data_IF_141032951225
#
_entry.id   IF_141032951225
#
_cell.length_a   1.000
_cell.length_b   1.000
_cell.length_c   1.000
_cell.angle_alpha   90.00
_cell.angle_beta   90.00
_cell.angle_gamma   90.00
#
_symmetry.space_group_name_H-M   'P 1'
#
loop_
_entity.id
_entity.type
_entity.pdbx_description
1 polymer ?
#
# COMPACT_ATOMS: atom_id res chain seq x y z
N UNK A 1 -12.49 27.70 13.76
CA UNK A 1 -11.28 27.42 14.36
C UNK A 1 -10.58 26.99 13.46
N UNK A 2 -8.91 26.70 13.14
CA UNK A 2 -8.50 26.03 12.36
C UNK A 2 -7.89 24.56 13.60
N UNK A 3 -7.40 23.73 12.89
CA UNK A 3 -6.90 22.45 13.30
C UNK A 3 -5.71 23.00 13.47
N UNK A 4 -4.68 22.20 14.09
CA UNK A 4 -3.75 22.46 14.77
C UNK A 4 -2.68 21.24 13.61
N UNK A 5 -1.77 21.50 13.60
CA UNK A 5 -0.46 20.73 12.69
C UNK A 5 -0.75 19.56 12.81
N UNK A 6 -1.09 18.91 14.46
CA UNK A 6 -1.13 17.58 14.63
C UNK A 6 -2.46 16.88 14.64
N UNK A 7 -3.51 17.96 14.64
CA UNK A 7 -4.66 17.20 14.32
C UNK A 7 -4.95 17.28 12.72
N UNK A 8 -4.26 18.01 11.56
CA UNK A 8 -4.52 17.73 10.43
C UNK A 8 -3.40 16.52 10.08
N UNK A 9 -2.39 16.21 10.68
CA UNK A 9 -1.65 15.23 10.41
C UNK A 9 -2.24 13.56 10.56
N UNK A 10 -3.11 13.54 11.24
CA UNK A 10 -4.60 12.57 12.06
C UNK A 10 -5.25 12.43 11.19
N UNK A 11 -6.10 13.78 10.63
CA UNK A 11 -6.96 13.87 9.78
C UNK A 11 -6.43 13.65 8.06
N UNK A 12 -5.30 13.48 7.70
CA UNK A 12 -4.73 13.00 6.30
C UNK A 12 -4.61 11.46 6.46
N UNK A 13 -3.88 11.01 7.75
CA UNK A 13 -3.63 9.56 7.79
C UNK A 13 -4.85 8.99 7.67
N UNK A 14 -6.40 9.32 8.38
CA UNK A 14 -7.48 8.95 8.88
C UNK A 14 -8.16 9.08 6.93
N UNK A 15 -8.32 10.27 5.82
CA UNK A 15 -8.10 10.05 4.48
C UNK A 15 -7.73 8.82 3.67
N UNK A 16 -6.74 9.02 4.08
CA UNK A 16 -5.38 8.15 3.03
C UNK A 16 -5.89 6.86 3.58
N UNK A 17 -6.34 6.49 5.06
CA UNK A 17 -6.97 5.39 5.49
C UNK A 17 -8.55 4.58 4.58
N UNK A 18 -9.29 5.61 4.92
CA UNK A 18 -10.67 5.84 4.49
C UNK A 18 -10.65 5.37 2.78
N UNK A 19 -9.80 5.86 1.95
CA UNK A 19 -9.41 6.04 0.45
C UNK A 19 -8.74 4.67 0.18
N UNK A 20 -7.39 4.39 0.97
CA UNK A 20 -7.55 3.10 0.97
C UNK A 20 -8.34 1.83 1.19
N UNK A 21 -9.41 1.98 1.97
CA UNK A 21 -10.35 1.07 2.42
C UNK A 21 -11.37 0.93 1.23
N UNK A 22 -10.98 0.97 -0.09
CA UNK A 22 -11.71 0.23 -1.48
C UNK A 22 -11.55 -1.24 -1.66
N UNK A 23 -12.46 -1.23 -1.74
CA UNK A 23 -12.28 -2.72 -2.58
C UNK A 23 -11.43 -3.23 -3.50
N UNK A 24 -10.46 -4.23 -3.43
CA UNK A 24 -9.41 -4.56 -4.20
C UNK A 24 -9.95 -4.55 -5.88
N UNK A 25 -11.71 -4.88 -6.33
CA UNK A 25 -11.99 -4.25 -7.65
C UNK A 25 -12.11 -2.51 -8.05
N UNK A 26 -12.14 -2.00 -6.83
CA UNK A 26 -12.09 -0.46 -6.79
C UNK A 26 -10.72 0.61 -6.70
N UNK A 27 -9.79 -0.61 -6.54
CA UNK A 27 -8.36 0.42 -6.42
C UNK A 27 -8.45 0.71 -7.82
N UNK A 28 -7.12 1.89 -8.31
CA UNK A 28 -6.91 2.08 -9.62
C UNK A 28 -5.74 1.05 -9.77
N UNK A 29 -5.28 0.80 -11.14
CA UNK A 29 -4.47 -0.44 -11.55
C UNK A 29 -2.93 0.75 -11.10
N UNK A 30 -2.39 -0.32 -10.34
CA UNK A 30 -0.72 0.26 -9.73
C UNK A 30 -0.18 1.14 -10.97
N UNK A 31 0.11 2.28 -11.06
CA UNK A 31 1.20 3.14 -11.95
C UNK A 31 2.90 2.82 -11.33
N UNK A 32 3.51 2.24 -11.70
CA UNK A 32 4.96 1.93 -11.79
C UNK A 32 5.13 0.16 -12.08
N UNK A 33 6.53 0.29 -12.30
CA UNK A 33 7.31 -0.87 -12.43
C UNK A 33 8.36 -1.24 -11.52
N UNK A 34 8.50 -0.94 -11.04
CA UNK A 34 9.47 -0.90 -9.63
C UNK A 34 8.57 -1.54 -8.35
N UNK A 35 9.06 -2.95 -8.26
CA UNK A 35 8.15 -3.77 -7.39
C UNK A 35 8.43 -3.27 -5.63
N UNK A 36 9.96 -2.54 -5.51
CA UNK A 36 10.25 -2.35 -4.49
C UNK A 36 9.29 -0.89 -3.94
N UNK A 37 8.52 -0.30 -4.51
CA UNK A 37 8.21 1.16 -3.89
C UNK A 37 6.63 0.50 -4.11
N UNK A 38 6.36 -0.85 -3.80
CA UNK A 38 4.77 -1.00 -3.54
C UNK A 38 4.74 -1.79 -2.27
N UNK A 39 3.55 -1.53 -1.62
CA UNK A 39 3.24 -2.10 -0.73
C UNK A 39 1.47 -2.81 -0.76
N UNK A 40 1.23 -4.16 -0.66
CA UNK A 40 0.71 -5.33 -0.85
C UNK A 40 -0.43 -4.95 0.57
N UNK A 41 -1.53 -5.40 0.55
CA UNK A 41 -2.85 -5.84 1.74
C UNK A 41 -2.45 -7.33 1.51
N UNK A 42 -2.19 -8.50 2.57
CA UNK A 42 -2.66 -9.79 2.09
C UNK A 42 -3.21 -10.28 3.26
N UNK A 43 -4.33 -10.92 3.22
CA UNK A 43 -5.35 -11.30 4.08
C UNK A 43 -4.40 -12.69 4.56
N UNK A 44 -4.28 -12.53 5.64
CA UNK A 44 -4.32 -14.42 6.32
C UNK A 44 -5.42 -15.37 6.38
N UNK A 45 -4.98 -16.40 6.32
CA UNK A 45 -6.23 -17.76 6.65
C UNK A 45 -6.74 -17.03 8.25
N UNK A 46 -6.23 -16.73 8.58
CA UNK A 46 -6.97 -16.29 10.48
C UNK A 46 -7.99 -15.50 9.53
N UNK A 47 -8.37 -14.47 8.59
CA UNK A 47 -8.89 -13.24 8.49
C UNK A 47 -8.48 -12.28 8.96
N UNK A 48 -7.32 -11.96 9.30
CA UNK A 48 -6.46 -11.02 9.49
C UNK A 48 -5.74 -10.09 8.13
N UNK A 49 -5.92 -8.89 8.29
CA UNK A 49 -5.65 -8.13 6.83
C UNK A 49 -3.75 -7.75 7.59
N UNK A 50 -2.83 -8.17 6.77
CA UNK A 50 -1.78 -7.49 6.92
C UNK A 50 -0.68 -7.06 6.07
N UNK A 51 0.12 -5.93 6.18
CA UNK A 51 1.11 -5.17 5.14
C UNK A 51 2.20 -6.46 4.68
N UNK A 52 2.54 -6.24 3.46
CA UNK A 52 3.66 -6.77 2.85
C UNK A 52 4.48 -6.24 1.92
N UNK A 53 5.79 -5.65 1.70
CA UNK A 53 6.49 -5.67 0.70
C UNK A 53 5.89 -6.17 -0.65
N UNK A 54 5.55 -5.77 -1.69
CA UNK A 54 5.23 -6.31 -2.96
C UNK A 54 6.86 -7.41 -3.57
N UNK A 55 8.11 -6.85 -3.64
CA UNK A 55 9.02 -7.20 -3.74
C UNK A 55 9.58 -8.13 -3.06
N UNK A 56 8.96 -8.11 -1.64
CA UNK A 56 9.59 -9.46 -0.37
C UNK A 56 8.13 -10.77 -1.05
N UNK A 57 7.29 -10.72 -1.47
CA UNK A 57 6.46 -11.73 -2.38
C UNK A 57 6.48 -12.19 -3.54
N UNK A 58 7.53 -11.27 -4.15
CA UNK A 58 8.15 -11.83 -5.88
C UNK A 58 9.38 -12.80 -5.82
N UNK A 59 9.18 -14.32 -5.65
CA UNK A 59 10.23 -14.79 -5.87
C UNK A 59 11.47 -14.33 -6.98
N UNK A 60 12.34 -14.07 -6.66
CA UNK A 60 13.34 -14.13 -7.67
C UNK A 60 13.34 -12.19 -8.13
N UNK A 61 13.14 -11.02 -7.39
CA UNK A 61 12.42 -10.26 -7.60
C UNK A 61 13.93 -9.67 -7.85
N UNK A 62 15.00 -9.52 -7.23
CA UNK A 62 16.37 -8.89 -7.64
C UNK A 62 17.02 -9.19 -8.72
N UNK A 63 16.30 -10.39 -9.17
CA UNK A 63 17.16 -11.00 -10.78
C UNK A 63 16.61 -10.94 -11.53
N UNK A 64 15.27 -10.93 -11.39
CA UNK A 64 14.24 -10.04 -12.90
C UNK A 64 13.93 -8.77 -12.67
N UNK A 65 14.31 -7.72 -11.77
CA UNK A 65 14.37 -6.12 -11.92
C UNK A 65 15.64 -5.99 -13.04
N UNK A 66 15.25 -5.92 -14.32
CA UNK A 66 16.06 -5.58 -15.06
C UNK A 66 16.44 -4.15 -15.00
N UNK A 67 17.66 -3.58 -14.29
CA UNK A 67 18.15 -2.19 -14.31
C UNK A 67 18.60 -2.07 -16.04
N UNK A 68 17.43 -1.28 -16.39
CA UNK A 68 17.80 -0.57 -17.82
C UNK A 68 18.75 0.24 -17.81
#
# INVERSE_FOLDING_TARGET
MALTADEEAKVKQIITAYNNGKRLNELPVADGSNPFDFITEVLDKSGESKQAGLAAMLPYAEDQCSYG
#
